data_IF_544640764444
#
_entry.id   IF_544640764444
#
_cell.length_a   1.000
_cell.length_b   1.000
_cell.length_c   1.000
_cell.angle_alpha   90.00
_cell.angle_beta   90.00
_cell.angle_gamma   90.00
#
_symmetry.space_group_name_H-M   'P 1'
#
loop_
_entity.id
_entity.type
_entity.pdbx_description
1 polymer ?
#
# COMPACT_ATOMS: atom_id res chain seq x y z
N UNK A 1 3.27 -7.29 10.95
CA UNK A 1 2.17 -8.57 10.53
C UNK A 1 2.53 -9.84 11.01
N UNK A 2 1.74 -10.99 11.94
CA UNK A 2 2.13 -12.27 11.78
C UNK A 2 1.85 -12.89 11.10
N UNK A 3 2.27 -14.35 10.44
CA UNK A 3 1.51 -15.09 9.70
C UNK A 3 0.38 -15.86 10.47
N UNK A 4 -0.86 -16.20 9.69
CA UNK A 4 -1.80 -16.89 9.63
C UNK A 4 -1.92 -18.09 10.08
N UNK A 5 -0.51 -18.75 9.57
CA UNK A 5 -0.89 -20.20 9.42
C UNK A 5 0.48 -20.82 10.82
N UNK A 6 1.75 -19.84 10.79
CA UNK A 6 2.52 -20.10 11.35
C UNK A 6 2.97 -18.78 12.61
N UNK A 7 1.94 -18.08 12.90
CA UNK A 7 2.12 -17.48 14.07
C UNK A 7 3.13 -16.64 14.40
N UNK A 8 4.39 -16.71 13.57
CA UNK A 8 5.53 -16.52 13.60
C UNK A 8 5.51 -14.92 13.39
N UNK A 9 6.53 -13.82 13.59
CA UNK A 9 7.09 -13.23 12.66
C UNK A 9 7.29 -12.74 11.08
N UNK A 10 6.59 -12.81 9.94
CA UNK A 10 7.19 -13.34 9.14
C UNK A 10 7.96 -12.18 8.62
N UNK A 11 9.51 -12.51 9.26
CA UNK A 11 10.31 -11.22 9.05
C UNK A 11 11.44 -11.25 7.82
N UNK A 12 10.67 -11.33 6.42
CA UNK A 12 10.19 -10.65 5.68
C UNK A 12 9.10 -11.45 4.47
N UNK A 13 8.34 -10.67 4.65
CA UNK A 13 7.06 -11.22 3.29
C UNK A 13 7.38 -10.56 2.20
N UNK A 14 8.19 -11.66 0.99
CA UNK A 14 9.07 -11.55 0.09
C UNK A 14 7.64 -11.15 -1.40
N UNK A 15 7.54 -9.83 -1.87
CA UNK A 15 6.79 -9.77 -2.60
C UNK A 15 7.08 -10.03 -4.15
N UNK A 16 8.31 -10.14 -4.15
CA UNK A 16 9.50 -9.95 -5.29
C UNK A 16 10.23 -11.06 -4.88
N UNK A 17 10.36 -12.29 -5.66
CA UNK A 17 12.06 -12.65 -5.99
C UNK A 17 11.80 -13.24 -7.81
N UNK A 18 12.75 -13.07 -8.13
CA UNK A 18 13.21 -13.40 -9.47
C UNK A 18 14.00 -14.79 -9.04
N UNK A 19 13.81 -15.33 -7.80
CA UNK A 19 14.50 -16.70 -7.11
C UNK A 19 12.99 -17.56 -7.07
N UNK A 20 13.09 -19.08 -6.52
CA UNK A 20 11.75 -19.41 -6.40
C UNK A 20 11.47 -19.66 -5.40
N UNK A 21 11.79 -18.76 -4.21
CA UNK A 21 11.41 -18.08 -2.95
C UNK A 21 10.44 -17.05 -2.43
N UNK A 22 10.19 -16.91 -4.16
CA UNK A 22 8.95 -15.85 -4.26
C UNK A 22 8.11 -16.09 -4.85
N UNK A 23 6.67 -15.24 -4.99
CA UNK A 23 5.56 -14.93 -5.92
C UNK A 23 5.95 -14.21 -7.02
N UNK A 24 5.46 -14.95 -8.45
CA UNK A 24 5.75 -14.36 -9.62
C UNK A 24 4.95 -13.19 -9.77
N UNK A 25 5.47 -12.08 -11.04
CA UNK A 25 4.78 -11.10 -11.16
C UNK A 25 3.49 -10.96 -11.14
N UNK A 26 2.77 -11.69 -12.09
CA UNK A 26 1.14 -11.34 -12.26
C UNK A 26 0.68 -12.13 -10.48
N UNK A 27 1.53 -12.66 -9.55
CA UNK A 27 1.05 -12.76 -8.53
C UNK A 27 0.88 -11.82 -7.11
N UNK A 28 2.13 -11.27 -7.53
CA UNK A 28 2.58 -10.04 -6.99
C UNK A 28 1.50 -8.65 -6.81
N UNK A 29 0.74 -8.76 -8.42
CA UNK A 29 -0.24 -7.86 -8.79
C UNK A 29 -1.56 -8.31 -8.63
N UNK A 30 -1.79 -9.34 -7.77
CA UNK A 30 -2.95 -9.68 -7.24
C UNK A 30 -3.03 -9.84 -6.12
N UNK A 31 -1.84 -9.01 -5.04
CA UNK A 31 -1.69 -8.48 -3.45
C UNK A 31 -0.99 -10.39 -3.17
N UNK A 32 -0.68 -11.19 -3.75
CA UNK A 32 0.07 -12.33 -3.14
C UNK A 32 1.41 -11.97 -2.87
N UNK A 33 1.29 -13.08 -1.37
CA UNK A 33 3.20 -13.32 -0.35
C UNK A 33 3.16 -14.18 0.05
N UNK A 34 4.52 -14.53 -0.16
CA UNK A 34 4.84 -15.94 0.05
C UNK A 34 5.21 -15.75 1.71
N UNK A 35 5.02 -16.60 2.57
CA UNK A 35 5.71 -16.63 4.10
C UNK A 35 6.73 -17.40 3.95
N UNK A 36 8.01 -16.65 3.75
CA UNK A 36 9.45 -17.84 4.02
C UNK A 36 9.34 -19.05 4.89
N UNK A 37 8.90 -18.50 6.11
CA UNK A 37 8.90 -19.14 6.95
C UNK A 37 8.19 -21.25 7.18
N UNK A 38 6.62 -20.63 6.69
CA UNK A 38 5.97 -21.61 6.74
C UNK A 38 5.40 -22.24 5.11
N UNK A 39 6.00 -21.36 4.13
CA UNK A 39 5.98 -21.61 2.55
C UNK A 39 4.65 -21.56 2.09
N UNK A 40 3.88 -20.61 2.98
CA UNK A 40 2.45 -20.86 2.24
C UNK A 40 2.07 -19.31 1.55
N UNK A 41 1.28 -19.08 0.82
CA UNK A 41 0.38 -18.30 0.08
C UNK A 41 -0.27 -17.32 0.42
N UNK A 42 -0.04 -16.44 0.97
CA UNK A 42 -1.01 -15.38 1.58
C UNK A 42 -1.20 -14.34 0.64
N UNK A 43 -2.75 -13.57 0.81
CA UNK A 43 -3.20 -12.83 0.28
C UNK A 43 -3.42 -11.72 0.50
N UNK A 44 -3.55 -10.69 0.12
CA UNK A 44 -4.23 -9.36 0.69
C UNK A 44 -5.21 -9.11 -0.05
N UNK A 45 -6.50 -9.80 0.96
CA UNK A 45 -7.93 -9.51 0.53
C UNK A 45 -8.37 -8.79 0.14
N UNK A 46 -8.10 -7.54 0.50
CA UNK A 46 -8.77 -5.98 0.10
C UNK A 46 -7.61 -5.16 -0.45
N UNK A 47 -6.72 -5.68 -1.59
CA UNK A 47 -5.15 -5.38 -2.01
C UNK A 47 -6.18 -4.34 -3.07
N UNK A 48 -7.34 -4.73 -3.83
CA UNK A 48 -7.73 -3.61 -4.69
C UNK A 48 -8.42 -2.55 -4.14
N UNK A 49 -9.14 -2.32 -3.09
CA UNK A 49 -9.92 -1.27 -2.38
C UNK A 49 -8.68 -0.45 -1.49
N UNK A 50 -7.63 -1.17 -1.10
CA UNK A 50 -6.00 -0.19 -0.97
C UNK A 50 -5.72 0.52 -1.93
N UNK A 51 -5.28 -0.18 -3.13
CA UNK A 51 -4.71 0.54 -3.91
C UNK A 51 -5.82 1.87 -4.77
N UNK A 52 -7.16 1.35 -5.22
CA UNK A 52 -8.07 2.58 -5.63
C UNK A 52 -7.82 3.36 -4.53
N UNK A 53 -8.03 3.48 -3.38
CA UNK A 53 -7.65 4.24 -2.15
C UNK A 53 -6.50 4.95 -1.94
N UNK A 54 -5.86 4.50 -2.26
CA UNK A 54 -4.63 5.26 -2.72
C UNK A 54 -4.48 5.87 -3.66
N UNK A 55 -4.98 5.43 -4.77
CA UNK A 55 -4.63 5.98 -6.40
C UNK A 55 -5.50 7.20 -6.12
N UNK A 56 -7.17 6.99 -5.25
CA UNK A 56 -7.81 8.08 -5.44
C UNK A 56 -7.35 9.80 -4.15
N UNK A 57 -6.84 9.15 -3.52
CA UNK A 57 -6.10 10.10 -2.61
C UNK A 57 -4.85 10.93 -3.62
N UNK A 58 -3.89 10.06 -4.09
CA UNK A 58 -3.38 10.96 -5.02
C UNK A 58 -3.56 11.67 -5.99
N UNK A 59 -4.79 11.05 -6.64
CA UNK A 59 -5.84 12.76 -7.71
C UNK A 59 -6.02 13.39 -7.11
N UNK A 60 -6.95 13.48 -5.89
CA UNK A 60 -7.74 14.53 -4.93
C UNK A 60 -6.26 15.38 -4.79
N UNK A 61 -5.28 15.05 -4.12
CA UNK A 61 -3.88 15.81 -3.93
C UNK A 61 -3.18 16.20 -5.01
N UNK A 62 -3.51 16.20 -6.18
CA UNK A 62 -3.03 16.42 -7.44
C UNK A 62 -4.09 17.39 -8.22
N UNK A 63 -5.32 17.21 -7.99
CA UNK A 63 -5.99 18.22 -8.37
C UNK A 63 -6.28 19.26 -7.57
N UNK A 64 -6.09 19.52 -5.84
CA UNK A 64 -6.09 20.29 -4.99
C UNK A 64 -4.64 21.50 -5.13
N UNK A 65 -3.42 20.63 -5.75
CA UNK A 65 -2.20 21.14 -6.23
C UNK A 65 -2.32 22.23 -7.07
N UNK A 66 -2.85 21.66 -8.14
CA UNK A 66 -3.45 22.50 -9.29
C UNK A 66 -3.84 23.74 -9.45
N UNK A 67 -5.60 22.99 -8.50
CA UNK A 67 -6.37 24.57 -8.44
C UNK A 67 -6.07 25.40 -7.70
N UNK A 68 -5.83 25.48 -6.05
CA UNK A 68 -5.10 25.97 -5.43
C UNK A 68 -3.57 26.78 -5.10
N UNK A 69 -2.61 26.21 -5.64
CA UNK A 69 -1.39 26.81 -5.68
C UNK A 69 -1.28 27.99 -6.35
N UNK A 70 -1.44 28.44 -7.75
CA UNK A 70 -1.49 29.67 -8.22
C UNK A 70 -2.44 30.82 -7.13
N UNK A 71 -3.68 30.40 -6.61
CA UNK A 71 -4.01 31.49 -6.42
C UNK A 71 -3.63 32.18 -5.13
N UNK A 72 -2.62 30.79 -3.57
CA UNK A 72 -2.41 31.02 -2.95
C UNK A 72 -0.71 31.69 -2.96
N UNK A 73 -0.32 31.64 -4.27
CA UNK A 73 1.07 31.82 -4.58
C UNK A 73 0.70 33.50 -4.88
N UNK A 74 -0.42 33.91 -5.53
CA UNK A 74 -0.23 35.35 -5.91
C UNK A 74 -0.84 36.28 -4.32
N UNK A 75 -2.00 35.72 -2.87
CA UNK A 75 -2.60 36.21 -2.12
C UNK A 75 -1.68 36.53 -0.62
N UNK A 76 -0.66 35.02 -1.11
CA UNK A 76 -0.02 34.81 0.40
C UNK A 76 1.44 34.46 0.13
N UNK A 77 2.16 34.24 -1.82
CA UNK A 77 3.67 34.50 -1.76
C UNK A 77 3.54 32.67 -1.56
N UNK A 78 4.97 32.50 -2.25
CA UNK A 78 5.20 31.41 -1.84
C UNK A 78 5.44 30.67 -0.43
N UNK A 79 6.01 30.84 0.50
CA UNK A 79 5.87 30.11 1.35
C UNK A 79 4.46 29.47 2.02
N UNK A 80 3.34 30.38 1.74
CA UNK A 80 1.95 29.61 2.09
C UNK A 80 1.67 28.79 1.09
N UNK A 81 2.20 28.64 -0.31
CA UNK A 81 2.23 27.21 -0.94
C UNK A 81 3.31 26.52 -0.84
N UNK A 82 4.54 26.38 -0.05
CA UNK A 82 5.31 25.36 0.62
C UNK A 82 4.36 24.37 2.00
N UNK A 83 4.17 25.86 2.69
CA UNK A 83 3.00 25.15 4.10
C UNK A 83 1.71 24.35 3.47
N UNK A 84 1.16 25.18 2.24
CA UNK A 84 -0.16 24.25 2.06
C UNK A 84 0.57 22.84 0.99
N UNK A 85 1.16 22.85 0.60
CA UNK A 85 1.85 21.63 -0.10
C UNK A 85 2.50 20.24 1.36
N UNK A 86 3.18 20.93 2.05
CA UNK A 86 3.24 19.96 3.28
C UNK A 86 1.55 19.67 3.95
N UNK A 87 1.18 20.20 4.07
CA UNK A 87 -0.16 19.73 4.46
C UNK A 87 -0.73 18.68 3.82
N UNK A 88 -1.28 18.64 2.79
CA UNK A 88 -1.33 18.16 1.36
C UNK A 88 -0.64 16.90 1.39
N UNK A 89 0.14 16.69 1.67
CA UNK A 89 1.46 15.67 1.52
C UNK A 89 1.19 14.46 3.02
N UNK A 90 1.09 15.39 4.05
CA UNK A 90 0.68 15.05 5.33
C UNK A 90 -0.45 14.18 5.14
N UNK A 91 -1.86 14.70 4.80
CA UNK A 91 -3.18 14.26 4.19
C UNK A 91 -3.15 13.33 3.69
N UNK A 92 -2.04 13.18 2.30
CA UNK A 92 -2.04 11.82 1.56
C UNK A 92 -1.10 10.50 2.62
N UNK A 93 -0.42 10.93 3.23
CA UNK A 93 0.26 9.99 4.18
C UNK A 93 -0.61 9.58 5.15
N UNK A 94 -1.45 10.18 5.77
CA UNK A 94 -2.26 9.59 6.78
C UNK A 94 -3.53 8.90 6.20
N UNK A 95 -4.31 9.28 4.85
CA UNK A 95 -4.53 8.38 4.58
C UNK A 95 -4.35 7.00 4.01
N UNK A 96 -3.40 7.27 3.23
CA UNK A 96 -2.31 5.81 2.99
C UNK A 96 -1.89 4.90 4.13
N UNK A 97 -1.83 5.69 5.56
CA UNK A 97 -1.42 4.54 6.59
C UNK A 97 -2.78 4.40 6.93
N UNK A 98 -4.37 5.01 7.18
CA UNK A 98 -5.27 4.42 6.98
C UNK A 98 -5.63 3.14 6.41
N UNK A 99 -5.71 3.02 5.02
CA UNK A 99 -5.85 2.20 4.16
C UNK A 99 -5.09 1.08 4.14
N UNK A 100 -3.81 1.01 4.74
CA UNK A 100 -2.79 0.16 5.60
C UNK A 100 -3.48 -0.59 7.12
N UNK A 101 -3.77 0.28 7.63
CA UNK A 101 -4.42 -0.18 8.94
C UNK A 101 -6.09 -0.91 8.73
N UNK A 102 -6.52 -0.70 7.58
CA UNK A 102 -7.79 -0.92 7.83
C UNK A 102 -8.01 -2.17 6.82
N UNK A 103 -7.39 -1.96 5.36
CA UNK A 103 -7.28 -3.35 4.39
C UNK A 103 -6.23 -4.21 4.35
N UNK A 104 -5.10 -3.70 4.86
CA UNK A 104 -4.33 -5.04 4.72
C UNK A 104 -4.04 -6.18 5.76
N UNK A 105 -5.46 -6.68 5.45
CA UNK A 105 -5.88 -8.19 5.64
C UNK A 105 -5.19 -9.63 4.99
N UNK A 106 -4.41 -10.25 5.96
CA UNK A 106 -3.92 -11.43 4.64
C UNK A 106 -4.80 -12.52 5.11
N UNK A 107 -5.09 -12.99 4.02
CA UNK A 107 -5.86 -14.67 4.17
C UNK A 107 -4.69 -15.57 3.77
N UNK A 108 -5.12 -16.40 3.76
CA UNK A 108 -4.31 -17.56 3.13
C UNK A 108 -4.89 -18.02 1.89
N UNK A 109 -4.29 -18.48 1.05
CA UNK A 109 -4.88 -18.61 -0.67
C UNK A 109 -5.18 -20.13 -0.83
N UNK A 110 -4.31 -20.76 -0.15
CA UNK A 110 -4.66 -22.66 -0.42
C UNK A 110 -3.29 -22.71 0.35
N UNK A 111 -3.58 -23.97 1.29
CA UNK A 111 -2.69 -25.17 1.51
C UNK A 111 -2.34 -25.86 0.17
N UNK A 112 -0.86 -25.72 0.25
CA UNK A 112 -0.12 -26.50 -0.88
C UNK A 112 -0.45 -27.91 -0.76
N UNK A 113 -1.61 -28.23 -1.68
CA UNK A 113 -1.50 -30.03 -1.40
C UNK A 113 0.03 -30.34 -2.44
N UNK A 114 0.81 -30.79 -1.24
CA UNK A 114 1.71 -31.76 -1.61
C UNK A 114 1.04 -33.10 -1.95
N UNK A 115 0.80 -33.12 -3.71
CA UNK A 115 0.91 -34.46 -4.15
C UNK A 115 2.03 -35.02 -4.14
#
# INVERSE_FOLDING_TARGET
MKCPSCNQLASTLIRNSFSLQGVTFYQSVKGQLKCQNCGVLLRNAKFGKQVWLGLAAFVVMMVLMMLFSDPLRKSLGMGAVLIYWIVLLLMAVFVFAYGQWKYAMLEIVDKIKET
#
